data_IF_819230295136
#
_entry.id   IF_819230295136
#
_cell.length_a   1.000
_cell.length_b   1.000
_cell.length_c   1.000
_cell.angle_alpha   90.00
_cell.angle_beta   90.00
_cell.angle_gamma   90.00
#
_symmetry.space_group_name_H-M   'P 1'
#
loop_
_entity.id
_entity.type
_entity.pdbx_description
1 polymer ?
#
# COMPACT_ATOMS: atom_id res chain seq x y z
N UNK A 1 28.33 -4.48 3.45
CA UNK A 1 27.95 -5.23 4.48
C UNK A 1 27.45 -6.37 3.79
N UNK A 2 28.01 -7.70 5.09
CA UNK A 2 27.35 -8.89 5.03
C UNK A 2 25.97 -9.35 5.62
N UNK A 3 25.35 -10.05 5.20
CA UNK A 3 24.02 -9.70 6.21
C UNK A 3 24.22 -10.24 7.52
N UNK A 4 25.04 -10.58 8.37
CA UNK A 4 25.38 -11.11 9.63
C UNK A 4 26.03 -9.27 10.15
N UNK A 5 26.84 -8.80 9.61
CA UNK A 5 26.98 -6.94 10.17
C UNK A 5 25.56 -6.55 9.61
N UNK A 6 24.22 -6.53 9.00
CA UNK A 6 23.04 -5.67 8.57
C UNK A 6 22.49 -6.23 9.88
N UNK A 7 22.44 -7.32 10.24
CA UNK A 7 21.46 -7.69 11.45
C UNK A 7 22.38 -7.03 12.87
N UNK A 8 23.11 -7.22 12.64
CA UNK A 8 24.04 -6.66 14.22
C UNK A 8 23.67 -5.02 14.19
N UNK A 9 23.83 -4.53 13.00
CA UNK A 9 23.51 -3.00 13.24
C UNK A 9 22.42 -2.52 13.09
N UNK A 10 21.62 -3.57 12.70
CA UNK A 10 19.88 -3.11 12.62
C UNK A 10 19.61 -2.91 14.02
N UNK A 11 19.83 -4.54 14.81
CA UNK A 11 19.74 -4.20 15.97
C UNK A 11 19.82 -3.82 17.11
N UNK A 12 20.79 -3.43 16.82
CA UNK A 12 21.74 -2.02 17.84
C UNK A 12 20.90 -1.06 17.90
N UNK A 13 20.48 -0.39 16.55
CA UNK A 13 19.48 0.75 16.58
C UNK A 13 18.43 0.37 17.35
N UNK A 14 17.83 -0.84 17.05
CA UNK A 14 16.26 -1.13 17.46
C UNK A 14 16.69 -1.39 19.00
N UNK A 15 18.00 -1.44 19.63
CA UNK A 15 18.22 -1.47 21.07
C UNK A 15 17.90 0.01 21.50
N UNK A 16 18.68 0.99 20.84
CA UNK A 16 18.57 2.34 21.44
C UNK A 16 17.48 3.12 21.73
N UNK A 17 17.32 3.72 23.11
CA UNK A 17 16.00 4.73 23.95
C UNK A 17 15.84 5.88 22.55
N UNK A 18 14.57 5.83 22.48
CA UNK A 18 14.34 7.22 21.63
C UNK A 18 13.40 7.71 22.27
N UNK A 19 13.22 9.06 22.55
CA UNK A 19 12.79 9.70 23.19
C UNK A 19 11.50 9.52 24.33
N UNK A 20 12.04 8.90 25.41
CA UNK A 20 11.45 8.10 25.68
C UNK A 20 10.13 7.63 26.01
N UNK A 21 9.84 6.91 24.03
CA UNK A 21 9.16 5.68 23.82
C UNK A 21 8.93 5.11 24.45
N UNK A 22 7.90 4.39 25.57
CA UNK A 22 7.40 2.44 25.60
C UNK A 22 8.31 1.39 24.37
N UNK A 23 8.22 0.30 24.41
CA UNK A 23 8.50 -0.53 23.50
C UNK A 23 7.80 -0.67 22.98
N UNK A 24 6.38 -0.72 22.66
CA UNK A 24 5.30 -0.66 22.04
C UNK A 24 5.32 0.21 20.93
N UNK A 25 5.21 1.46 21.44
CA UNK A 25 5.01 2.50 20.71
C UNK A 25 6.01 3.28 19.80
N UNK A 26 7.53 2.68 19.98
CA UNK A 26 8.78 2.38 19.28
C UNK A 26 8.79 1.49 18.33
N UNK A 27 8.40 0.04 18.31
CA UNK A 27 7.59 -1.03 17.59
C UNK A 27 6.69 -0.14 16.74
N UNK A 28 5.83 0.74 17.19
CA UNK A 28 4.63 1.12 15.67
C UNK A 28 5.59 2.43 15.11
N UNK A 29 6.15 3.02 15.70
CA UNK A 29 7.41 3.77 14.44
C UNK A 29 8.21 3.22 13.81
N UNK A 30 9.10 2.11 14.00
CA UNK A 30 9.77 1.58 13.33
C UNK A 30 8.86 0.81 12.28
N UNK A 31 7.94 0.08 12.46
CA UNK A 31 7.12 -0.57 11.31
C UNK A 31 6.74 0.40 10.63
N UNK A 32 6.07 1.91 10.92
CA UNK A 32 5.71 2.97 10.33
C UNK A 32 7.16 3.59 9.60
N UNK A 33 8.45 3.51 10.18
CA UNK A 33 9.77 4.18 8.95
C UNK A 33 9.53 2.96 8.16
N UNK A 34 9.83 1.80 7.91
CA UNK A 34 10.18 0.38 7.39
C UNK A 34 9.48 0.55 6.20
N UNK A 35 7.55 0.98 6.53
CA UNK A 35 6.81 1.30 5.44
C UNK A 35 7.12 2.71 4.33
N UNK A 36 7.39 3.45 5.27
CA UNK A 36 7.56 4.80 4.71
C UNK A 36 9.24 4.46 4.05
N UNK A 37 10.07 4.09 4.60
CA UNK A 37 11.26 3.17 3.39
C UNK A 37 11.46 2.82 2.44
N UNK A 38 10.39 1.43 2.55
CA UNK A 38 9.49 0.62 1.20
C UNK A 38 8.81 1.96 0.42
N UNK A 39 8.50 2.90 0.96
CA UNK A 39 7.31 3.86 0.02
C UNK A 39 8.55 4.27 -1.02
N UNK A 40 9.60 5.47 -0.34
CA UNK A 40 10.48 6.45 -1.01
C UNK A 40 11.31 5.67 -1.66
N UNK A 41 11.48 4.40 -1.30
CA UNK A 41 12.29 3.27 -2.42
C UNK A 41 11.51 2.58 -3.53
N UNK A 42 10.47 3.37 -3.98
CA UNK A 42 9.91 2.04 -5.22
C UNK A 42 10.97 1.46 -6.19
N UNK A 43 11.88 2.50 -6.64
CA UNK A 43 12.94 2.27 -7.51
C UNK A 43 13.67 1.28 -7.77
N UNK A 44 13.74 0.81 -6.33
CA UNK A 44 14.62 -0.37 -5.91
C UNK A 44 13.67 -2.08 -6.15
N UNK A 45 12.63 -1.72 -6.41
CA UNK A 45 11.61 -3.06 -6.35
C UNK A 45 11.07 -2.96 -7.79
N UNK A 46 10.96 -4.55 -7.90
CA UNK A 46 10.27 -5.09 -9.19
C UNK A 46 8.91 -4.14 -9.45
N UNK A 47 8.94 -2.98 -10.05
CA UNK A 47 7.61 -2.74 -10.97
C UNK A 47 7.24 -2.99 -12.29
N UNK A 48 7.62 -3.86 -12.60
CA UNK A 48 7.72 -4.39 -14.03
C UNK A 48 6.33 -3.94 -14.80
N UNK A 49 5.34 -4.21 -13.77
CA UNK A 49 3.68 -4.29 -13.92
C UNK A 49 3.21 -2.83 -13.96
N UNK A 50 4.01 -1.61 -13.97
CA UNK A 50 4.03 -0.58 -13.54
C UNK A 50 3.16 -0.08 -14.83
N UNK A 51 1.73 0.60 -15.23
CA UNK A 51 0.87 1.12 -16.24
C UNK A 51 0.30 -0.03 -16.90
N UNK A 52 0.18 -1.18 -16.81
CA UNK A 52 -0.51 -2.50 -17.61
C UNK A 52 -2.01 -1.75 -16.87
N UNK A 53 -2.83 -2.45 -17.42
CA UNK A 53 -4.22 -2.77 -17.18
C UNK A 53 -4.37 -4.15 -15.53
N UNK A 54 -5.54 -3.39 -14.75
CA UNK A 54 -5.18 -4.56 -13.41
C UNK A 54 -6.46 -5.34 -14.24
N UNK A 55 -6.69 -6.83 -13.30
CA UNK A 55 -7.36 -7.62 -13.44
C UNK A 55 -8.32 -7.52 -12.37
N UNK A 56 -9.74 -7.65 -12.38
CA UNK A 56 -10.25 -8.10 -12.06
C UNK A 56 -10.43 -8.73 -10.36
N UNK A 57 -9.55 -9.83 -10.38
CA UNK A 57 -9.32 -10.67 -9.66
C UNK A 57 -8.26 -10.07 -8.78
N UNK A 58 -6.92 -8.90 -9.29
CA UNK A 58 -6.00 -8.41 -8.43
C UNK A 58 -6.91 -7.52 -7.79
N UNK A 59 -7.76 -6.81 -8.36
CA UNK A 59 -8.17 -5.65 -7.75
C UNK A 59 -9.30 -6.42 -6.05
N UNK A 60 -9.88 -7.56 -6.35
CA UNK A 60 -10.69 -8.37 -5.66
C UNK A 60 -9.84 -8.82 -4.47
N UNK A 61 -9.02 -9.12 -4.64
CA UNK A 61 -7.66 -10.00 -3.60
C UNK A 61 -7.44 -8.07 -2.84
N UNK A 62 -6.97 -7.08 -3.21
CA UNK A 62 -6.27 -5.76 -3.05
C UNK A 62 -7.80 -5.42 -1.91
N UNK A 63 -8.75 -5.25 -2.64
CA UNK A 63 -10.07 -5.13 -1.91
C UNK A 63 -10.93 -5.65 -0.76
N UNK A 64 -10.35 -7.27 -0.18
CA UNK A 64 -10.57 -7.95 0.46
C UNK A 64 -9.81 -7.48 1.70
N UNK A 65 -8.91 -6.78 1.62
CA UNK A 65 -7.93 -6.51 3.15
C UNK A 65 -8.75 -4.87 2.96
N UNK A 66 -8.06 -4.29 4.61
CA UNK A 66 -8.46 -3.07 5.17
C UNK A 66 -7.54 -1.98 4.64
N UNK A 67 -7.71 -0.81 4.29
CA UNK A 67 -6.83 0.16 3.71
C UNK A 67 -5.94 0.40 4.63
N UNK A 68 -4.90 -0.27 4.86
CA UNK A 68 -3.67 0.19 5.30
C UNK A 68 -2.56 0.80 4.67
N UNK A 69 -1.46 1.62 4.99
CA UNK A 69 -0.26 1.35 4.31
C UNK A 69 0.72 -0.40 4.29
N UNK A 70 0.43 -0.54 5.17
CA UNK A 70 1.12 -2.09 5.09
C UNK A 70 0.65 -3.14 4.36
N UNK A 71 -0.73 -2.50 3.68
CA UNK A 71 -1.46 -3.67 2.87
C UNK A 71 -1.44 -2.67 1.32
N UNK A 72 -0.86 -1.75 1.86
CA UNK A 72 -0.70 -1.21 -0.02
C UNK A 72 0.77 -1.60 -0.26
N UNK A 73 1.85 -1.59 0.64
CA UNK A 73 3.12 -2.23 0.39
C UNK A 73 2.91 -3.99 0.15
N UNK A 74 2.35 -4.14 0.53
CA UNK A 74 1.96 -6.09 0.57
C UNK A 74 1.58 -5.87 -1.18
N UNK A 75 0.39 -5.29 -1.32
CA UNK A 75 0.25 -5.29 -2.64
C UNK A 75 0.74 -5.04 -4.08
N UNK A 76 2.00 -3.94 -3.50
CA UNK A 76 2.76 -3.10 -4.33
C UNK A 76 3.69 -4.22 -4.90
N UNK A 77 4.14 -5.18 -3.80
CA UNK A 77 5.18 -5.70 -4.03
C UNK A 77 4.70 -7.38 -4.30
N UNK A 78 3.24 -7.86 -4.36
CA UNK A 78 2.84 -8.93 -5.15
C UNK A 78 2.45 -8.43 -6.52
N UNK A 79 1.68 -7.56 -6.74
CA UNK A 79 1.77 -7.40 -8.17
C UNK A 79 2.83 -6.88 -9.38
N UNK A 80 3.73 -6.28 -8.71
CA UNK A 80 5.40 -5.89 -8.67
C UNK A 80 4.61 -4.11 -9.74
N UNK A 81 4.00 -3.52 -8.70
CA UNK A 81 3.09 -1.96 -8.82
C UNK A 81 3.56 -1.20 -8.07
N UNK A 82 3.36 -0.10 -8.92
CA UNK A 82 3.71 0.93 -7.44
C UNK A 82 2.70 1.78 -6.37
N UNK A 83 2.98 1.81 -4.96
CA UNK A 83 2.25 2.05 -4.00
C UNK A 83 1.27 2.85 -4.03
N UNK A 84 1.38 4.01 -4.48
CA UNK A 84 0.05 4.60 -5.09
C UNK A 84 -0.53 4.02 -5.42
N UNK A 85 -0.87 3.47 -6.72
CA UNK A 85 -1.66 2.77 -7.56
C UNK A 85 -2.76 1.90 -6.56
N UNK A 86 -2.44 1.19 -5.38
CA UNK A 86 -2.75 0.95 -4.70
C UNK A 86 -4.04 1.58 -4.02
N UNK A 87 -2.90 2.74 -3.24
CA UNK A 87 -3.87 3.43 -2.55
C UNK A 87 -5.07 3.90 -3.37
N UNK A 88 -4.85 4.47 -4.58
CA UNK A 88 -5.94 4.94 -5.57
C UNK A 88 -6.85 3.89 -5.60
N UNK A 89 -6.67 2.22 -5.47
CA UNK A 89 -7.76 1.47 -5.79
C UNK A 89 -8.73 1.60 -4.37
N UNK A 90 -7.79 1.65 -2.70
CA UNK A 90 -8.85 1.51 -1.61
C UNK A 90 -9.52 2.77 -1.81
N UNK A 91 -8.94 3.92 -2.33
CA UNK A 91 -9.82 5.60 -2.11
C UNK A 91 -10.71 5.58 -3.06
N UNK A 92 -10.70 5.21 -4.08
CA UNK A 92 -11.50 5.15 -5.55
C UNK A 92 -13.20 4.02 -5.24
N UNK A 93 -12.73 3.05 -4.27
CA UNK A 93 -13.80 1.75 -4.06
C UNK A 93 -14.35 2.53 -2.98
N UNK A 94 -14.13 3.38 -2.07
CA UNK A 94 -14.80 4.00 -1.35
C UNK A 94 -15.52 5.42 -1.18
N UNK A 95 -14.92 6.03 -2.46
CA UNK A 95 -15.28 7.36 -2.90
C UNK A 95 -16.95 7.46 -3.61
N UNK A 96 -17.43 8.63 -2.90
CA UNK A 96 -19.11 8.51 -3.63
C UNK A 96 -18.62 8.94 -4.87
N UNK A 97 -19.88 8.57 -5.74
CA UNK A 97 -20.18 9.17 -7.12
C UNK A 97 -20.59 10.26 -7.34
N UNK A 98 -20.88 11.07 -6.17
CA UNK A 98 -21.55 12.65 -5.92
C UNK A 98 -19.90 13.31 -5.71
N UNK A 99 -18.94 12.77 -5.12
CA UNK A 99 -18.14 13.37 -4.43
C UNK A 99 -16.97 13.29 -5.98
N UNK A 100 -17.22 12.94 -7.26
CA UNK A 100 -16.54 12.86 -8.39
C UNK A 100 -16.91 13.47 -9.19
N UNK A 101 -16.02 13.85 -10.22
CA UNK A 101 -15.73 14.83 -11.42
C UNK A 101 -16.22 14.21 -12.36
N UNK A 102 -17.29 14.45 -13.09
CA UNK A 102 -17.61 13.68 -14.56
C UNK A 102 -16.42 13.07 -15.65
N UNK A 103 -15.30 13.55 -15.59
CA UNK A 103 -14.06 12.48 -15.98
C UNK A 103 -13.72 11.94 -15.14
N UNK A 104 -13.97 12.04 -13.72
CA UNK A 104 -13.63 10.39 -12.88
C UNK A 104 -14.83 9.52 -13.20
N UNK A 105 -16.26 9.78 -13.22
CA UNK A 105 -17.14 8.94 -13.46
C UNK A 105 -16.58 8.62 -14.62
N UNK A 106 -16.02 8.27 -15.94
CA UNK A 106 -15.81 8.40 -16.95
C UNK A 106 -14.40 7.54 -17.14
N UNK A 107 -13.58 7.60 -16.26
CA UNK A 107 -12.66 6.28 -16.02
C UNK A 107 -12.74 5.24 -16.13
N UNK A 108 -12.04 4.58 -16.95
CA UNK A 108 -12.22 3.32 -17.04
C UNK A 108 -11.55 2.32 -16.18
N UNK A 109 -10.46 2.74 -15.24
CA UNK A 109 -9.70 2.09 -14.40
C UNK A 109 -10.67 2.58 -12.87
N UNK A 110 -10.91 3.70 -12.56
CA UNK A 110 -12.32 4.17 -11.59
C UNK A 110 -13.59 3.11 -11.55
N UNK A 111 -14.32 3.17 -13.08
CA UNK A 111 -15.21 1.90 -13.11
C UNK A 111 -14.66 0.73 -12.85
N UNK A 112 -13.96 0.61 -13.13
CA UNK A 112 -13.62 -1.16 -12.64
C UNK A 112 -13.04 -1.34 -11.01
N UNK A 113 -12.71 -0.47 -10.59
CA UNK A 113 -12.71 -0.70 -8.81
C UNK A 113 -14.08 -0.49 -8.30
N UNK A 114 -15.16 0.28 -8.79
CA UNK A 114 -16.53 0.54 -8.43
C UNK A 114 -17.01 -1.01 -9.04
N UNK A 115 -17.11 -1.47 -9.73
CA UNK A 115 -17.72 -2.85 -10.44
C UNK A 115 -17.22 -3.79 -9.14
N UNK A 116 -16.27 -3.78 -9.44
CA UNK A 116 -15.55 -5.12 -8.18
C UNK A 116 -15.36 -4.34 -7.02
N UNK A 117 -15.54 -3.11 -6.11
CA UNK A 117 -16.03 -2.98 -4.68
C UNK A 117 -16.97 -3.45 -4.59
N UNK A 118 -18.09 -3.00 -5.54
CA UNK A 118 -19.62 -3.54 -5.31
C UNK A 118 -19.67 -5.21 -5.54
N UNK A 119 -19.06 -6.14 -6.17
CA UNK A 119 -19.40 -7.58 -5.88
C UNK A 119 -18.88 -8.08 -4.76
N UNK A 120 -17.96 -7.27 -4.26
CA UNK A 120 -17.86 -7.22 -2.67
C UNK A 120 -18.49 -6.77 -1.76
N UNK A 121 -19.79 -6.13 -1.96
CA UNK A 121 -20.74 -5.79 -0.92
C UNK A 121 -19.84 -4.55 -0.28
N UNK A 122 -18.36 -3.98 -0.41
CA UNK A 122 -18.21 -2.36 -0.32
C UNK A 122 -19.22 -1.72 -0.89
N UNK A 123 -19.97 -0.62 0.08
CA UNK A 123 -20.23 0.48 -0.58
C UNK A 123 -19.19 1.89 -0.26
N UNK A 124 -19.23 2.38 -1.32
CA UNK A 124 -18.89 3.62 -1.82
C UNK A 124 -19.42 4.62 -3.35
#
# INVERSE_FOLDING_TARGET
MKRKEFKEKLFDALKSDVDNMSYDEKMILVNNLLIDFEKENEYLRDTSNKGQKWKDEELKIILSDAPSKANCIKYARLFKRGYGSIEQIYRWSTTSPIEMSDERKEDSFICQIKKVAKELGLRG
#
